data_IF_531712019823
#
_entry.id   IF_531712019823
#
_cell.length_a   1.000
_cell.length_b   1.000
_cell.length_c   1.000
_cell.angle_alpha   90.00
_cell.angle_beta   90.00
_cell.angle_gamma   90.00
#
_symmetry.space_group_name_H-M   'P 1'
#
loop_
_entity.id
_entity.type
_entity.pdbx_description
1 polymer ?
#
# COMPACT_ATOMS: atom_id res chain seq x y z
N UNK A 1 -11.73 -6.26 -10.16
CA UNK A 1 -10.67 -6.22 -9.28
C UNK A 1 -10.75 -5.94 -8.06
N UNK A 2 -10.72 -6.58 -6.89
CA UNK A 2 -10.29 -6.25 -5.26
C UNK A 2 -9.06 -5.41 -4.81
N UNK A 3 -10.13 -4.32 -4.67
CA UNK A 3 -8.75 -3.24 -4.11
C UNK A 3 -8.46 -2.84 -2.43
N UNK A 4 -9.33 -3.91 -1.93
CA UNK A 4 -8.95 -3.60 -0.28
C UNK A 4 -8.84 -5.25 -0.15
N UNK A 5 -7.85 -6.09 0.00
CA UNK A 5 -7.47 -7.31 0.52
C UNK A 5 -7.83 -7.44 1.57
N UNK A 6 -7.65 -8.66 2.29
CA UNK A 6 -7.56 -9.00 3.40
C UNK A 6 -5.98 -9.09 3.81
N UNK A 7 -5.80 -8.39 4.77
CA UNK A 7 -4.36 -8.23 5.50
C UNK A 7 -3.93 -9.19 6.72
N UNK A 8 -4.56 -10.33 7.25
CA UNK A 8 -4.41 -11.00 8.15
C UNK A 8 -2.96 -11.88 7.65
N UNK A 9 -2.10 -12.63 8.27
CA UNK A 9 -1.07 -13.36 7.75
C UNK A 9 -1.53 -14.53 7.05
N UNK A 10 -2.54 -15.02 7.36
CA UNK A 10 -3.37 -15.92 6.59
C UNK A 10 -4.15 -15.39 5.01
N UNK A 11 -4.29 -14.21 5.14
CA UNK A 11 -4.55 -13.70 3.94
C UNK A 11 -3.45 -13.55 2.64
N UNK A 12 -4.40 -14.23 1.30
CA UNK A 12 -3.73 -14.35 0.13
C UNK A 12 -2.37 -13.18 -0.51
N UNK A 13 -3.34 -11.71 0.19
CA UNK A 13 -2.18 -10.78 -0.44
C UNK A 13 -1.02 -10.40 0.43
N UNK A 14 -0.61 -10.82 2.00
CA UNK A 14 0.23 -10.80 2.49
C UNK A 14 1.11 -11.62 1.72
N UNK A 15 0.86 -13.41 1.72
CA UNK A 15 1.66 -14.01 0.69
C UNK A 15 2.48 -14.01 0.15
N UNK A 16 1.57 -13.61 -1.03
CA UNK A 16 2.01 -13.44 -2.39
C UNK A 16 3.52 -12.54 -2.27
N UNK A 17 3.45 -11.27 -1.46
CA UNK A 17 4.52 -10.27 -0.88
C UNK A 17 5.74 -11.26 -0.60
N UNK A 18 5.18 -11.89 0.08
CA UNK A 18 6.49 -13.16 1.85
C UNK A 18 6.91 -13.79 0.46
N UNK A 19 6.32 -13.99 -0.41
CA UNK A 19 6.78 -15.32 -1.53
C UNK A 19 7.73 -14.63 -2.48
N UNK A 20 7.40 -13.31 -2.75
CA UNK A 20 8.35 -12.44 -3.26
C UNK A 20 9.71 -11.86 -2.78
N UNK A 21 10.00 -11.90 -1.28
CA UNK A 21 10.87 -11.47 -0.43
C UNK A 21 10.64 -10.80 0.49
N UNK A 22 9.28 -9.92 0.45
CA UNK A 22 8.74 -8.74 1.04
C UNK A 22 8.00 -9.35 2.11
N UNK A 23 8.51 -9.03 3.23
CA UNK A 23 7.73 -9.54 4.89
C UNK A 23 6.33 -8.47 4.91
N UNK A 24 5.48 -9.01 5.82
CA UNK A 24 4.16 -8.75 5.83
C UNK A 24 4.26 -6.76 6.42
N UNK A 25 5.23 -6.76 7.48
CA UNK A 25 5.55 -5.48 8.30
C UNK A 25 6.06 -4.50 7.05
N UNK A 26 6.87 -5.17 5.97
CA UNK A 26 7.50 -4.01 5.17
C UNK A 26 6.60 -3.81 3.92
N UNK A 27 5.68 -4.79 3.87
CA UNK A 27 4.61 -4.52 2.63
C UNK A 27 3.77 -3.14 3.65
N UNK A 28 3.38 -3.34 4.36
CA UNK A 28 3.05 -2.04 5.43
C UNK A 28 3.15 -1.07 5.45
N UNK A 29 4.60 -0.92 5.63
CA UNK A 29 5.56 -0.01 5.62
C UNK A 29 5.17 0.77 4.26
N UNK A 30 5.39 0.22 2.92
CA UNK A 30 5.54 0.68 1.71
C UNK A 30 4.14 0.98 1.06
N UNK A 31 3.15 0.52 1.79
CA UNK A 31 2.03 0.80 1.38
C UNK A 31 1.46 2.86 2.18
N UNK A 32 1.66 2.68 3.78
CA UNK A 32 2.00 3.55 3.82
C UNK A 32 2.54 5.09 3.65
N UNK A 33 3.99 4.58 2.80
CA UNK A 33 4.65 5.42 2.17
C UNK A 33 3.71 5.80 0.93
N UNK A 34 3.29 4.83 -0.12
CA UNK A 34 2.59 5.40 -0.99
C UNK A 34 1.67 6.06 -1.01
N UNK A 35 0.44 5.68 -0.03
CA UNK A 35 -0.56 6.71 0.49
C UNK A 35 0.00 8.20 0.86
N UNK A 36 0.90 7.84 1.94
CA UNK A 36 1.44 9.47 1.94
C UNK A 36 1.83 10.40 1.07
N UNK A 37 2.94 9.65 -0.20
CA UNK A 37 3.50 10.24 -1.26
C UNK A 37 2.04 10.58 -2.25
N UNK A 38 1.00 9.81 -2.91
CA UNK A 38 -0.10 10.02 -3.74
C UNK A 38 -0.65 11.26 -2.84
N UNK A 39 -0.93 11.12 -1.41
CA UNK A 39 -1.82 12.46 -1.27
C UNK A 39 -1.07 13.99 -1.03
N UNK A 40 -0.25 13.77 -1.09
CA UNK A 40 1.35 15.08 -1.52
C UNK A 40 0.84 15.04 -2.63
N UNK A 41 0.89 14.46 -4.03
CA UNK A 41 1.03 14.77 -5.03
C UNK A 41 -0.32 15.08 -5.59
N UNK A 42 -1.48 14.79 -4.99
CA UNK A 42 -2.51 15.14 -5.50
C UNK A 42 -2.88 16.42 -4.89
N UNK A 43 -2.67 16.89 -3.74
CA UNK A 43 -2.52 18.00 -2.83
C UNK A 43 -2.06 18.70 -3.82
N UNK A 44 -0.42 18.85 -4.05
CA UNK A 44 0.26 19.89 -5.23
C UNK A 44 -0.68 20.38 -6.08
N UNK A 45 -1.52 19.55 -6.95
CA UNK A 45 -2.62 19.57 -8.13
C UNK A 45 -3.53 20.37 -8.09
N UNK A 46 -4.26 20.16 -6.69
CA UNK A 46 -5.55 21.01 -6.13
C UNK A 46 -5.49 22.32 -5.47
N UNK A 47 -4.46 22.69 -5.97
CA UNK A 47 -3.90 24.63 -5.51
C UNK A 47 -3.71 25.12 -6.94
N UNK A 48 -4.92 25.44 -7.41
CA UNK A 48 -5.57 26.35 -8.64
C UNK A 48 -6.80 26.74 -8.43
N UNK A 49 -6.89 28.17 -7.18
CA UNK A 49 -7.70 29.22 -7.39
C UNK A 49 -7.39 30.22 -7.19
#
# INVERSE_FOLDING_TARGET
ANTIPGFTMISMYPKLWEASGISQPELAKMLVEYAVESYKKKNKLKRTV
#
